data_IF_292695881462
#
_entry.id   IF_292695881462
#
_cell.length_a   1.000
_cell.length_b   1.000
_cell.length_c   1.000
_cell.angle_alpha   90.00
_cell.angle_beta   90.00
_cell.angle_gamma   90.00
#
_symmetry.space_group_name_H-M   'P 1'
#
loop_
_entity.id
_entity.type
_entity.pdbx_description
1 polymer ?
#
# COMPACT_ATOMS: atom_id res chain seq x y z
N UNK A 1 -9.07 2.81 20.73
CA UNK A 1 -9.08 2.00 19.64
C UNK A 1 -10.10 3.16 18.87
N UNK A 2 -9.58 3.26 17.64
CA UNK A 2 -10.38 3.79 16.89
C UNK A 2 -11.82 3.12 16.25
N UNK A 3 -13.22 3.99 15.79
CA UNK A 3 -14.04 3.85 15.47
C UNK A 3 -13.99 3.03 14.14
N UNK A 4 -13.63 1.93 13.75
CA UNK A 4 -14.32 1.63 12.27
C UNK A 4 -15.64 1.85 11.53
N UNK A 5 -15.71 3.03 10.34
CA UNK A 5 -17.55 2.81 10.15
C UNK A 5 -16.68 2.50 8.72
N UNK A 6 -17.90 1.03 8.18
CA UNK A 6 -17.75 0.41 7.29
C UNK A 6 -18.65 1.22 5.96
N UNK A 7 -18.25 1.77 4.83
CA UNK A 7 -19.11 2.32 3.88
C UNK A 7 -19.43 1.23 2.95
N UNK A 8 -20.31 1.53 1.87
CA UNK A 8 -20.71 0.87 0.82
C UNK A 8 -19.71 0.93 -0.31
N UNK A 9 -19.80 -0.54 -0.89
CA UNK A 9 -18.45 -0.68 -1.80
C UNK A 9 -18.74 0.68 -3.28
N UNK A 10 -17.64 1.02 -3.40
CA UNK A 10 -18.42 2.32 -4.80
C UNK A 10 -18.32 1.18 -6.16
N UNK A 11 -18.99 1.85 -7.17
CA UNK A 11 -18.86 1.64 -8.10
C UNK A 11 -17.74 1.29 -8.84
N UNK A 12 -17.15 0.32 -9.19
CA UNK A 12 -16.03 -0.09 -9.93
C UNK A 12 -14.71 -0.40 -9.13
N UNK A 13 -14.90 -0.67 -7.72
CA UNK A 13 -14.23 -1.62 -6.69
C UNK A 13 -14.01 -2.74 -7.17
N UNK A 14 -12.33 -3.51 -7.81
CA UNK A 14 -12.55 -4.45 -7.75
C UNK A 14 -12.59 -5.36 -6.41
N UNK A 15 -13.05 -6.37 -5.95
CA UNK A 15 -13.10 -6.83 -4.60
C UNK A 15 -11.65 -7.76 -3.75
N UNK A 16 -10.71 -8.06 -5.25
CA UNK A 16 -9.50 -8.56 -5.25
C UNK A 16 -8.76 -8.88 -6.31
N UNK A 17 -7.67 -8.44 -6.67
CA UNK A 17 -6.77 -8.62 -7.68
C UNK A 17 -4.99 -8.56 -7.27
N UNK A 18 -4.49 -9.16 -7.70
CA UNK A 18 -3.03 -9.19 -7.33
C UNK A 18 -2.32 -9.50 -8.57
N UNK A 19 -0.74 -8.86 -8.49
CA UNK A 19 0.09 -8.86 -9.66
C UNK A 19 1.07 -10.09 -9.65
N UNK A 20 0.51 -10.77 -10.93
CA UNK A 20 1.90 -12.18 -10.93
C UNK A 20 3.02 -11.20 -11.39
N UNK A 21 4.34 -11.86 -10.49
CA UNK A 21 5.46 -11.54 -10.71
C UNK A 21 6.77 -12.37 -11.32
N UNK A 22 6.62 -13.19 -12.09
CA UNK A 22 7.14 -14.26 -12.38
C UNK A 22 8.01 -14.27 -13.14
N UNK A 23 7.78 -13.21 -14.09
CA UNK A 23 8.67 -12.76 -15.09
C UNK A 23 9.48 -11.45 -14.64
N UNK A 24 9.19 -10.72 -13.65
CA UNK A 24 10.22 -9.93 -13.23
C UNK A 24 11.04 -10.87 -12.38
N UNK A 25 10.91 -11.95 -11.76
CA UNK A 25 11.56 -12.61 -10.84
C UNK A 25 12.81 -13.68 -11.54
N UNK A 26 12.26 -13.65 -13.06
CA UNK A 26 13.10 -15.04 -13.99
C UNK A 26 13.86 -13.92 -14.76
N UNK A 27 13.63 -13.12 -15.42
CA UNK A 27 14.06 -12.26 -16.42
C UNK A 27 15.01 -11.14 -15.66
N UNK A 28 14.95 -10.58 -14.43
CA UNK A 28 15.50 -9.73 -13.61
C UNK A 28 15.71 -9.72 -12.47
N UNK A 29 15.78 -11.15 -11.65
CA UNK A 29 16.09 -11.49 -10.52
C UNK A 29 15.26 -10.75 -9.32
N UNK A 30 13.99 -10.18 -9.52
CA UNK A 30 13.29 -8.80 -9.25
C UNK A 30 12.78 -9.69 -7.92
N UNK A 31 12.35 -9.32 -6.44
CA UNK A 31 11.53 -9.56 -5.55
C UNK A 31 11.46 -8.46 -4.93
N UNK A 32 10.01 -8.34 -4.56
CA UNK A 32 9.89 -7.52 -3.29
C UNK A 32 10.71 -6.99 -2.10
N UNK A 33 11.25 -6.57 -1.33
CA UNK A 33 12.35 -6.79 -0.41
C UNK A 33 11.30 -5.84 0.78
N UNK A 34 10.49 -5.20 0.67
CA UNK A 34 9.74 -4.25 1.91
C UNK A 34 8.62 -5.02 2.01
N UNK A 35 8.54 -5.35 3.38
CA UNK A 35 6.61 -5.74 3.85
C UNK A 35 6.17 -4.54 3.65
N UNK A 36 4.75 -5.43 4.15
CA UNK A 36 3.48 -3.94 3.85
C UNK A 36 3.17 -3.31 5.60
N UNK A 37 3.94 -4.27 6.44
CA UNK A 37 4.37 -3.44 7.26
C UNK A 37 5.28 -2.32 7.60
N UNK A 38 6.59 -2.65 7.03
CA UNK A 38 7.75 -1.87 6.94
C UNK A 38 7.18 -0.51 6.22
N UNK A 39 6.41 -1.30 4.65
CA UNK A 39 5.73 -0.06 3.64
C UNK A 39 5.25 0.89 4.32
N UNK A 40 3.87 -0.03 5.37
CA UNK A 40 2.98 1.26 5.59
C UNK A 40 3.78 2.52 6.56
N UNK A 41 4.97 1.84 7.82
CA UNK A 41 5.52 2.84 8.50
C UNK A 41 6.19 3.90 8.06
N UNK A 42 6.72 3.04 6.71
CA UNK A 42 7.99 4.16 5.81
C UNK A 42 6.36 5.33 5.18
N UNK A 43 5.55 5.16 4.78
CA UNK A 43 4.29 6.35 4.27
C UNK A 43 3.50 6.80 5.05
N UNK A 44 3.55 6.28 6.41
CA UNK A 44 3.25 7.31 7.69
C UNK A 44 4.06 8.16 7.82
N UNK A 45 5.48 8.24 7.75
CA UNK A 45 5.78 8.72 8.30
C UNK A 45 6.49 10.00 7.63
N UNK A 46 6.37 9.78 6.17
CA UNK A 46 6.32 11.12 4.96
C UNK A 46 5.16 11.55 5.10
N UNK A 47 4.20 10.92 5.46
CA UNK A 47 2.71 11.49 5.13
C UNK A 47 2.79 12.61 6.28
N UNK A 48 3.08 12.37 7.66
CA UNK A 48 2.81 13.26 8.69
C UNK A 48 3.84 13.90 8.30
N UNK A 49 5.04 14.04 7.87
CA UNK A 49 5.93 15.05 7.66
C UNK A 49 5.40 16.19 6.75
N UNK A 50 4.44 15.35 5.73
CA UNK A 50 4.33 16.31 4.59
C UNK A 50 3.18 17.17 4.80
N UNK A 51 2.43 16.72 5.39
CA UNK A 51 1.04 17.82 6.14
C UNK A 51 1.23 18.37 7.65
N UNK A 52 2.58 18.34 7.93
CA UNK A 52 2.76 19.24 9.52
C UNK A 52 4.07 19.94 9.04
N UNK A 53 4.65 19.90 7.56
CA UNK A 53 5.25 21.39 7.55
C UNK A 53 5.06 22.25 5.83
N UNK A 54 3.51 21.64 5.63
CA UNK A 54 2.93 22.41 4.85
C UNK A 54 1.76 23.44 5.54
N UNK A 55 1.96 23.40 6.78
CA UNK A 55 1.22 24.59 7.84
C UNK A 55 1.50 25.37 8.52
#
# INVERSE_FOLDING_TARGET
KAKIEYLPTRAGDVIQTYSDISLLANDYDYSPKVSIEQGTKIFQAWFVEYFKNNN
#
